data_IF_727456641092
#
_entry.id   IF_727456641092
#
_cell.length_a   1.000
_cell.length_b   1.000
_cell.length_c   1.000
_cell.angle_alpha   90.00
_cell.angle_beta   90.00
_cell.angle_gamma   90.00
#
_symmetry.space_group_name_H-M   'P 1'
#
loop_
_entity.id
_entity.type
_entity.pdbx_description
1 polymer ?
#
# COMPACT_ATOMS: atom_id res chain seq x y z
N UNK A 1 -25.18 -1.62 -23.13
CA UNK A 1 -24.20 -1.22 -22.44
C UNK A 1 -24.94 -1.17 -20.88
N UNK A 2 -24.92 -2.60 -19.68
CA UNK A 2 -25.12 -2.04 -18.70
C UNK A 2 -25.04 -1.03 -17.70
N UNK A 3 -25.75 0.06 -17.52
CA UNK A 3 -24.89 1.07 -16.56
C UNK A 3 -25.15 0.89 -15.29
N UNK A 4 -23.77 0.83 -14.18
CA UNK A 4 -23.36 -0.08 -13.38
C UNK A 4 -24.24 1.64 -12.24
N UNK A 5 -24.70 2.07 -11.39
CA UNK A 5 -25.19 3.08 -10.46
C UNK A 5 -24.39 2.20 -9.44
N UNK A 6 -23.56 3.55 -9.00
CA UNK A 6 -22.33 3.35 -7.39
C UNK A 6 -23.09 4.02 -6.25
N UNK A 7 -23.39 3.75 -5.61
CA UNK A 7 -23.59 4.76 -4.34
C UNK A 7 -21.99 4.27 -3.29
N UNK A 8 -21.20 5.28 -3.04
CA UNK A 8 -20.46 5.69 -2.38
C UNK A 8 -21.07 6.09 -1.03
N UNK A 9 -21.00 5.68 0.03
CA UNK A 9 -21.54 6.24 1.15
C UNK A 9 -20.18 6.02 2.16
N UNK A 10 -19.66 7.34 2.54
CA UNK A 10 -18.31 7.57 3.18
C UNK A 10 -19.82 7.94 4.65
N UNK A 11 -19.48 7.02 5.91
CA UNK A 11 -20.04 7.12 6.89
C UNK A 11 -18.99 7.74 7.89
N UNK A 12 -18.84 8.80 8.21
CA UNK A 12 -17.90 9.39 9.48
C UNK A 12 -18.12 10.68 9.98
N UNK A 13 -18.09 11.08 10.78
CA UNK A 13 -18.22 12.51 11.62
C UNK A 13 -19.35 13.43 11.13
N UNK A 14 -20.35 12.68 11.45
CA UNK A 14 -21.91 14.15 11.33
C UNK A 14 -22.56 14.13 10.12
N UNK A 15 -22.12 13.75 8.95
CA UNK A 15 -23.05 13.19 7.41
C UNK A 15 -23.23 12.24 6.46
N UNK A 16 -23.74 11.58 6.34
CA UNK A 16 -23.83 10.55 5.13
C UNK A 16 -23.74 11.44 3.69
N UNK A 17 -22.52 11.55 3.26
CA UNK A 17 -22.51 11.64 1.81
C UNK A 17 -22.54 10.36 0.87
N UNK A 18 -23.71 10.76 0.72
CA UNK A 18 -23.89 9.60 -0.86
C UNK A 18 -24.04 10.58 -2.06
N UNK A 19 -23.00 10.23 -2.94
CA UNK A 19 -22.95 10.41 -4.05
C UNK A 19 -23.29 9.77 -5.16
N UNK A 20 -24.13 9.46 -6.00
CA UNK A 20 -24.59 8.35 -6.68
C UNK A 20 -23.53 9.00 -8.04
N UNK A 21 -22.43 8.38 -8.32
CA UNK A 21 -21.93 8.67 -9.68
C UNK A 21 -22.54 7.85 -10.78
N UNK A 22 -23.16 8.26 -11.79
CA UNK A 22 -23.69 7.27 -12.52
C UNK A 22 -22.14 7.17 -13.71
N UNK A 23 -21.58 5.93 -13.83
CA UNK A 23 -20.58 5.36 -14.71
C UNK A 23 -21.08 4.36 -15.67
N UNK A 24 -20.39 4.53 -16.91
CA UNK A 24 -20.54 3.22 -18.32
C UNK A 24 -19.08 2.55 -17.36
N UNK A 25 -19.08 1.46 -16.96
CA UNK A 25 -18.09 0.62 -16.80
C UNK A 25 -18.59 -0.79 -16.80
N UNK A 26 -17.73 -1.90 -18.33
CA UNK A 26 -17.83 -3.15 -18.41
C UNK A 26 -17.73 -4.33 -17.65
N UNK A 27 -16.92 -3.87 -16.58
CA UNK A 27 -16.48 -4.75 -15.38
C UNK A 27 -16.12 -3.77 -13.95
N UNK A 28 -15.91 -4.72 -12.96
CA UNK A 28 -15.68 -4.65 -12.23
C UNK A 28 -15.20 -5.72 -10.88
N UNK A 29 -14.01 -5.35 -9.58
CA UNK A 29 -14.15 -5.96 -9.03
C UNK A 29 -13.94 -5.67 -6.99
N UNK A 30 -14.30 -6.84 -7.25
CA UNK A 30 -13.64 -6.01 -5.15
C UNK A 30 -12.87 -7.61 -5.16
N UNK A 31 -11.80 -7.08 -3.97
CA UNK A 31 -10.93 -7.70 -3.70
C UNK A 31 -10.28 -7.36 -2.10
N UNK A 32 -10.41 -8.32 -1.50
CA UNK A 32 -10.02 -7.89 -0.14
C UNK A 32 -8.34 -8.92 -0.32
N UNK A 33 -7.21 -7.94 0.65
CA UNK A 33 -5.88 -8.52 0.76
C UNK A 33 -5.91 -8.70 2.49
N UNK A 34 -5.43 -9.64 3.11
CA UNK A 34 -4.88 -9.32 4.39
C UNK A 34 -3.20 -8.94 4.10
N UNK A 35 -2.76 -8.27 5.48
CA UNK A 35 -1.52 -7.28 5.39
C UNK A 35 -1.06 -7.74 7.14
N UNK A 36 -0.31 -8.59 6.86
CA UNK A 36 0.39 -9.44 7.99
C UNK A 36 1.24 -8.30 8.75
N UNK A 37 0.81 -8.33 10.17
CA UNK A 37 1.76 -7.16 10.86
C UNK A 37 3.06 -7.48 10.68
N UNK A 38 3.26 -6.08 10.85
CA UNK A 38 5.05 -5.22 10.48
C UNK A 38 5.65 -6.15 11.89
N UNK A 39 6.93 -6.13 11.68
CA UNK A 39 7.98 -6.95 12.82
C UNK A 39 8.86 -5.72 13.02
N UNK A 40 8.92 -5.56 14.16
CA UNK A 40 9.86 -4.58 15.19
C UNK A 40 11.45 -4.64 15.23
N UNK A 41 11.78 -3.82 15.21
CA UNK A 41 13.80 -3.93 15.23
C UNK A 41 13.61 -2.42 15.41
N UNK A 42 15.30 -2.11 15.09
CA UNK A 42 15.83 -0.88 15.87
C UNK A 42 17.22 -1.03 14.24
N UNK A 43 16.82 0.87 13.57
CA UNK A 43 18.10 0.47 12.82
C UNK A 43 19.06 0.67 13.53
N UNK A 44 19.87 -0.22 13.61
CA UNK A 44 21.24 -0.24 13.73
C UNK A 44 22.36 -0.10 12.87
N UNK A 45 22.26 0.59 12.03
CA UNK A 45 23.42 0.96 10.88
C UNK A 45 22.53 1.64 9.84
N UNK A 46 22.80 3.26 9.52
CA UNK A 46 22.54 3.73 8.19
C UNK A 46 24.08 4.06 7.71
N UNK A 47 23.91 3.62 6.46
CA UNK A 47 24.93 3.39 5.45
C UNK A 47 25.07 4.93 5.17
N UNK A 48 23.97 5.04 4.63
CA UNK A 48 23.28 6.34 3.41
C UNK A 48 21.92 6.70 3.27
N UNK A 49 20.83 7.52 2.54
CA UNK A 49 20.07 7.68 2.85
C UNK A 49 18.82 6.49 3.02
N UNK A 50 19.19 5.67 2.07
CA UNK A 50 17.97 4.49 1.67
C UNK A 50 18.78 2.98 1.81
N UNK A 51 20.04 2.93 2.88
CA UNK A 51 20.77 1.78 2.28
C UNK A 51 21.25 1.34 4.33
N UNK A 52 20.86 0.39 4.69
CA UNK A 52 21.12 0.07 6.60
C UNK A 52 21.13 -1.43 6.82
N UNK A 53 21.01 -1.34 7.83
CA UNK A 53 20.88 -2.88 9.02
C UNK A 53 20.25 -2.10 10.00
N UNK A 54 18.78 -3.50 9.96
CA UNK A 54 18.12 -3.58 11.42
C UNK A 54 18.35 -4.54 11.85
N UNK A 55 18.10 -4.17 13.47
CA UNK A 55 18.50 -5.64 14.10
C UNK A 55 17.13 -5.73 14.53
N UNK A 56 16.56 -6.85 14.13
CA UNK A 56 14.87 -7.26 14.74
C UNK A 56 15.03 -7.81 16.13
N UNK A 57 13.57 -7.35 16.76
CA UNK A 57 12.97 -7.49 18.18
C UNK A 57 13.31 -9.23 18.56
N UNK A 58 13.15 -9.83 17.59
CA UNK A 58 13.26 -11.53 17.59
C UNK A 58 13.66 -11.99 16.15
N UNK A 59 14.32 -13.25 16.56
CA UNK A 59 14.77 -14.26 15.49
C UNK A 59 13.74 -14.84 14.76
N UNK A 60 12.53 -14.88 14.71
CA UNK A 60 11.14 -15.43 14.45
C UNK A 60 10.49 -14.41 13.71
N UNK A 61 11.49 -13.36 12.70
CA UNK A 61 10.59 -12.16 11.95
C UNK A 61 9.84 -12.43 10.90
N UNK A 62 10.79 -13.88 10.13
CA UNK A 62 10.08 -14.47 8.46
C UNK A 62 10.23 -13.37 7.95
N UNK A 63 11.20 -12.35 7.73
CA UNK A 63 11.52 -11.65 6.96
C UNK A 63 13.21 -12.47 6.20
N UNK A 64 12.70 -12.34 5.06
CA UNK A 64 14.13 -13.45 4.14
C UNK A 64 15.03 -12.84 2.86
N UNK A 65 16.11 -13.29 3.13
CA UNK A 65 17.08 -12.80 1.90
C UNK A 65 16.23 -12.39 0.29
N UNK A 66 16.68 -11.09 0.32
CA UNK A 66 15.92 -11.09 -1.63
C UNK A 66 14.37 -10.51 -1.37
N UNK A 67 13.98 -10.59 -0.17
CA UNK A 67 12.42 -9.91 -0.14
C UNK A 67 12.42 -8.61 -0.23
N UNK A 68 11.38 -7.88 -0.58
CA UNK A 68 11.34 -6.33 -0.61
C UNK A 68 10.47 -5.89 0.57
N UNK A 69 10.54 -5.20 0.97
CA UNK A 69 10.16 -4.19 1.95
C UNK A 69 9.80 -2.82 2.59
N UNK A 70 9.00 -2.94 2.99
CA UNK A 70 8.80 -1.27 3.52
C UNK A 70 8.90 -1.20 5.13
N UNK A 71 9.62 0.13 5.65
CA UNK A 71 10.09 0.52 6.38
C UNK A 71 10.00 1.16 7.01
N UNK A 72 8.91 1.50 8.41
CA UNK A 72 7.91 2.67 8.61
C UNK A 72 8.68 2.89 10.26
N UNK A 73 8.71 4.51 10.88
CA UNK A 73 9.21 4.75 11.62
C UNK A 73 8.41 5.89 12.08
N UNK A 74 8.35 6.81 13.30
CA UNK A 74 7.81 7.95 13.82
C UNK A 74 8.65 8.96 12.71
N UNK A 75 7.01 9.46 11.76
CA UNK A 75 7.30 10.40 10.94
C UNK A 75 8.10 9.93 9.41
N UNK A 76 7.76 9.24 9.10
CA UNK A 76 8.53 8.42 8.01
C UNK A 76 8.46 6.72 7.41
N UNK A 77 8.06 6.46 5.99
CA UNK A 77 8.41 5.67 5.19
C UNK A 77 9.43 5.41 4.71
N UNK A 78 9.86 4.43 4.54
CA UNK A 78 10.85 3.74 3.20
C UNK A 78 10.16 3.12 2.81
N UNK A 79 10.37 2.71 1.43
CA UNK A 79 8.87 1.87 0.86
C UNK A 79 10.13 1.20 -0.43
N UNK A 80 9.69 -0.19 -0.65
CA UNK A 80 10.35 -1.14 -1.81
C UNK A 80 11.88 -1.23 -1.30
N UNK A 81 12.32 -1.26 -0.05
CA UNK A 81 13.99 -1.75 0.23
C UNK A 81 13.89 -3.25 -0.42
N UNK A 82 14.86 -3.29 -0.86
CA UNK A 82 15.35 -4.93 -0.94
C UNK A 82 16.43 -5.51 0.38
N UNK A 83 15.82 -6.47 0.42
CA UNK A 83 16.71 -7.22 1.97
C UNK A 83 17.95 -8.46 1.30
N UNK A 84 18.66 -7.66 1.88
CA UNK A 84 19.99 -8.41 1.66
C UNK A 84 19.92 -9.66 2.50
N UNK A 85 21.66 -10.44 2.77
CA UNK A 85 21.64 -11.30 3.23
C UNK A 85 21.55 -11.46 4.65
N UNK A 86 20.26 -12.04 4.99
CA UNK A 86 19.64 -11.92 6.86
C UNK A 86 20.84 -13.14 7.31
N UNK A 87 20.87 -12.99 8.44
CA UNK A 87 22.07 -13.51 9.63
C UNK A 87 20.96 -13.03 11.29
N UNK A 88 20.76 -13.92 11.62
CA UNK A 88 19.84 -14.39 12.64
C UNK A 88 18.93 -13.30 13.01
N UNK A 89 18.95 -12.00 13.92
CA UNK A 89 18.23 -11.01 13.86
C UNK A 89 18.71 -10.02 12.78
N UNK A 90 19.69 -10.06 12.46
CA UNK A 90 20.15 -9.23 11.60
C UNK A 90 19.91 -8.96 10.15
N UNK A 91 19.25 -8.11 9.49
CA UNK A 91 18.29 -7.78 8.26
C UNK A 91 19.19 -6.28 7.33
N UNK A 92 20.10 -6.58 7.06
CA UNK A 92 20.73 -5.43 6.24
C UNK A 92 19.71 -5.31 5.20
N UNK A 93 19.49 -3.98 4.42
CA UNK A 93 18.39 -3.99 3.11
C UNK A 93 19.67 -2.22 2.70
N UNK A 94 18.93 -2.59 1.35
CA UNK A 94 19.50 -1.81 0.25
C UNK A 94 18.40 -1.21 -0.84
N UNK A 95 18.63 0.41 -1.52
CA UNK A 95 17.43 0.73 -1.92
C UNK A 95 16.70 1.26 -1.21
N UNK A 96 15.30 1.47 -2.03
CA UNK A 96 14.10 2.09 -1.87
C UNK A 96 13.92 3.10 -1.59
N UNK A 97 12.59 3.76 -1.53
CA UNK A 97 12.22 5.13 -2.44
C UNK A 97 11.28 5.60 -1.27
N UNK A 98 10.86 6.94 -1.11
CA UNK A 98 10.14 7.84 -0.21
C UNK A 98 11.09 8.49 0.87
N UNK A 99 11.07 8.19 1.78
CA UNK A 99 11.67 9.19 2.80
C UNK A 99 12.82 8.80 3.09
N UNK A 100 14.24 9.87 3.10
CA UNK A 100 15.30 9.35 4.04
C UNK A 100 15.21 8.83 5.23
N UNK A 101 16.28 7.72 5.25
CA UNK A 101 15.94 6.83 6.37
C UNK A 101 16.76 7.36 8.11
N UNK A 102 16.15 7.33 9.30
CA UNK A 102 16.39 8.17 10.58
C UNK A 102 17.58 8.02 10.92
N UNK A 103 17.66 8.45 11.91
CA UNK A 103 19.08 8.30 12.87
C UNK A 103 19.61 6.95 13.30
N UNK A 104 20.44 6.29 14.01
CA UNK A 104 20.74 5.07 14.19
C UNK A 104 20.35 5.28 15.45
N UNK A 105 19.51 4.20 15.44
CA UNK A 105 19.04 3.96 17.37
C UNK A 105 17.39 4.15 17.49
N UNK A 106 17.19 4.38 15.88
CA UNK A 106 15.42 4.28 15.98
C UNK A 106 14.89 3.03 15.93
N UNK A 107 13.64 3.37 16.49
CA UNK A 107 12.76 1.58 16.42
C UNK A 107 12.20 1.99 15.24
N UNK A 108 11.83 0.75 14.15
CA UNK A 108 11.02 0.65 13.19
C UNK A 108 10.14 -0.49 13.20
N UNK A 109 9.05 -0.28 12.16
CA UNK A 109 8.88 -1.48 12.15
C UNK A 109 9.19 -1.65 10.15
N UNK A 110 9.36 -3.41 9.78
CA UNK A 110 9.95 -3.86 8.75
C UNK A 110 8.87 -5.02 8.57
N UNK A 111 8.11 -4.43 7.28
CA UNK A 111 7.15 -5.35 7.06
C UNK A 111 7.14 -5.70 4.88
N UNK A 112 7.11 -7.04 5.50
CA UNK A 112 7.37 -7.44 3.54
C UNK A 112 5.61 -7.03 2.81
N UNK A 113 6.13 -6.78 1.33
CA UNK A 113 5.35 -6.48 1.07
C UNK A 113 4.44 -7.43 0.23
N UNK A 114 3.33 -6.88 0.15
CA UNK A 114 2.44 -8.06 -0.31
C UNK A 114 1.89 -7.34 -2.26
N UNK A 115 2.22 -8.69 -3.48
CA UNK A 115 1.87 -8.57 -4.41
C UNK A 115 -0.14 -8.49 -4.69
N UNK A 116 -0.73 -7.59 -5.23
CA UNK A 116 -1.71 -7.46 -5.00
C UNK A 116 -1.89 -7.50 -7.01
N UNK A 117 -2.33 -8.62 -7.29
CA UNK A 117 -2.91 -8.31 -8.64
C UNK A 117 -4.39 -7.72 -9.08
N UNK A 118 -4.52 -6.95 -9.90
CA UNK A 118 -5.21 -5.94 -10.46
C UNK A 118 -6.48 -6.70 -11.54
N UNK A 119 -5.67 -7.52 -11.89
CA UNK A 119 -6.39 -8.24 -13.47
C UNK A 119 -7.15 -7.19 -14.33
N UNK A 120 -6.62 -5.99 -14.41
CA UNK A 120 -6.92 -5.33 -15.34
C UNK A 120 -7.05 -5.76 -16.61
N UNK A 121 -6.48 -7.37 -17.02
CA UNK A 121 -6.71 -7.77 -18.53
C UNK A 121 -6.83 -6.52 -19.86
N UNK A 122 -5.65 -5.32 -19.91
CA UNK A 122 -5.96 -4.23 -20.47
C UNK A 122 -6.89 -3.41 -20.79
N UNK A 123 -8.06 -3.66 -19.72
CA UNK A 123 -8.97 -2.54 -19.16
C UNK A 123 -8.45 -1.61 -18.86
N UNK A 124 -8.97 -0.14 -18.64
CA UNK A 124 -8.91 1.63 -18.04
C UNK A 124 -9.61 0.91 -16.85
N UNK A 125 -8.34 1.69 -15.93
CA UNK A 125 -9.56 1.88 -14.50
C UNK A 125 -9.85 2.96 -14.97
N UNK A 126 -11.64 2.95 -14.27
CA UNK A 126 -12.06 4.16 -13.74
C UNK A 126 -12.45 4.55 -12.56
N UNK A 127 -12.10 3.85 -11.87
CA UNK A 127 -12.51 4.16 -10.13
C UNK A 127 -11.89 3.07 -9.14
N UNK A 128 -11.31 3.72 -8.42
CA UNK A 128 -10.78 2.76 -7.54
C UNK A 128 -11.20 3.21 -6.04
N UNK A 129 -11.62 2.75 -5.27
CA UNK A 129 -11.66 2.75 -3.76
C UNK A 129 -11.13 2.14 -3.14
N UNK A 130 -10.19 2.35 -2.12
CA UNK A 130 -9.44 1.78 -1.13
C UNK A 130 -9.73 1.98 0.29
N UNK A 131 -10.11 1.10 0.78
CA UNK A 131 -10.46 1.06 2.30
C UNK A 131 -9.35 0.48 3.84
N UNK A 132 -8.42 0.54 4.20
CA UNK A 132 -7.83 -0.03 4.96
C UNK A 132 -8.27 -0.25 6.03
N UNK A 133 -8.31 -1.57 6.89
CA UNK A 133 -9.66 -1.92 8.36
C UNK A 133 -8.24 -2.84 8.94
N UNK A 134 -8.88 -2.32 10.35
CA UNK A 134 -7.71 -2.72 11.29
C UNK A 134 -8.69 -3.87 12.05
N UNK A 135 -8.49 -4.50 12.61
CA UNK A 135 -9.48 -5.50 13.93
C UNK A 135 -9.96 -4.59 14.92
N UNK A 136 -8.42 -3.46 15.64
CA UNK A 136 -8.59 -2.45 16.34
C UNK A 136 -8.92 -1.26 16.41
N UNK A 137 -9.90 -0.79 15.80
CA UNK A 137 -10.73 0.56 15.84
C UNK A 137 -9.92 1.59 16.26
N UNK A 138 -8.84 1.64 17.07
CA UNK A 138 -8.15 2.33 17.43
C UNK A 138 -6.38 2.29 16.88
N UNK A 139 -6.31 1.38 16.03
CA UNK A 139 -5.12 1.31 15.23
C UNK A 139 -5.00 2.79 14.61
N UNK A 140 -4.22 3.30 14.36
CA UNK A 140 -3.14 4.24 13.93
C UNK A 140 -2.12 4.52 13.15
N UNK A 141 -1.61 2.80 12.87
CA UNK A 141 -0.59 3.14 11.74
C UNK A 141 -1.03 3.11 10.82
N UNK A 142 -0.04 3.53 9.92
CA UNK A 142 -0.44 3.61 8.36
C UNK A 142 0.21 2.41 7.42
N UNK A 143 -0.49 2.08 6.07
CA UNK A 143 -0.36 0.95 5.59
C UNK A 143 0.47 2.18 4.24
N UNK A 144 1.26 1.39 3.65
CA UNK A 144 1.40 1.98 2.39
C UNK A 144 1.35 0.85 0.79
N UNK A 145 0.93 1.74 -0.16
CA UNK A 145 0.18 0.66 -1.46
C UNK A 145 1.36 1.71 -2.65
N UNK A 146 1.67 1.16 -3.31
CA UNK A 146 2.78 1.20 -4.62
C UNK A 146 1.71 1.10 -5.47
N UNK A 147 1.92 0.92 -6.81
CA UNK A 147 1.11 0.89 -8.34
C UNK A 147 2.00 0.89 -9.19
N UNK A 148 2.02 -0.07 -10.06
CA UNK A 148 2.79 -0.43 -11.25
C UNK A 148 1.89 -0.59 -12.54
N UNK A 149 2.85 -0.17 -13.58
CA UNK A 149 2.28 -0.56 -14.98
C UNK A 149 2.52 -1.92 -15.23
N UNK A 150 2.29 -2.52 -16.56
CA UNK A 150 3.21 -4.33 -16.75
C UNK A 150 4.17 -4.21 -17.10
N UNK A 151 5.13 -2.79 -16.15
CA UNK A 151 6.62 -3.34 -16.36
C UNK A 151 6.92 -2.78 -14.95
N UNK A 152 8.13 -2.42 -14.60
CA UNK A 152 8.78 -2.22 -13.33
C UNK A 152 8.35 -0.74 -12.73
N UNK A 153 7.70 0.08 -13.33
CA UNK A 153 7.64 1.64 -13.58
C UNK A 153 6.66 1.43 -12.34
N UNK A 154 6.58 2.89 -11.50
CA UNK A 154 5.67 3.18 -10.48
C UNK A 154 5.21 3.83 -11.01
N UNK A 155 3.67 4.19 -11.02
CA UNK A 155 2.97 5.03 -11.38
C UNK A 155 2.25 5.93 -10.37
N UNK A 156 2.00 5.31 -8.96
CA UNK A 156 1.40 6.15 -7.75
C UNK A 156 1.94 5.54 -6.33
N UNK A 157 2.10 6.15 -5.98
CA UNK A 157 2.25 5.59 -3.99
C UNK A 157 1.03 6.38 -3.22
N UNK A 158 0.38 5.31 -1.98
CA UNK A 158 -0.45 6.43 -1.29
C UNK A 158 -0.31 5.68 0.41
N UNK A 159 -0.13 6.71 1.04
CA UNK A 159 -0.54 6.27 2.61
C UNK A 159 -1.59 6.23 3.19
N UNK A 160 -2.21 4.99 3.41
CA UNK A 160 -3.36 4.11 4.01
C UNK A 160 -3.54 5.03 5.10
N UNK A 161 -4.32 5.77 5.35
CA UNK A 161 -5.05 5.87 6.94
C UNK A 161 -6.17 5.09 7.34
N UNK A 162 -5.77 4.42 8.86
CA UNK A 162 -6.35 3.23 9.31
C UNK A 162 -7.78 3.49 9.22
N UNK A 163 -8.82 2.96 8.87
CA UNK A 163 -10.21 2.54 9.13
C UNK A 163 -10.93 4.21 7.68
N UNK A 164 -9.93 4.34 7.38
CA UNK A 164 -10.49 5.19 5.91
C UNK A 164 -10.36 5.49 4.84
N UNK A 165 -11.61 5.02 4.02
CA UNK A 165 -11.54 4.72 2.99
C UNK A 165 -11.08 5.92 1.67
N UNK A 166 -10.35 5.58 0.88
CA UNK A 166 -10.61 6.60 -0.16
C UNK A 166 -10.66 6.35 -1.58
N UNK A 167 -11.38 7.04 -1.90
CA UNK A 167 -11.66 6.67 -3.65
C UNK A 167 -11.04 7.85 -4.58
N UNK A 168 -10.47 7.64 -5.85
CA UNK A 168 -10.39 8.21 -6.46
C UNK A 168 -10.99 7.75 -7.89
N UNK A 169 -11.27 9.04 -8.16
CA UNK A 169 -12.26 9.05 -9.78
C UNK A 169 -11.47 9.52 -10.73
N UNK A 170 -10.94 8.39 -11.56
CA UNK A 170 -9.81 8.37 -12.40
C UNK A 170 -10.70 8.67 -14.01
N UNK A 171 -11.60 8.91 -14.10
CA UNK A 171 -12.02 9.73 -15.83
C UNK A 171 -12.11 11.57 -15.35
N UNK A 172 -11.18 11.61 -16.23
CA UNK A 172 -11.97 13.29 -16.79
C UNK A 172 -11.46 14.55 -16.16
N UNK A 173 -10.37 13.97 -15.36
CA UNK A 173 -9.50 15.36 -14.62
C UNK A 173 -8.15 15.54 -14.87
N UNK A 174 -7.54 16.71 -15.10
CA UNK A 174 -5.91 17.20 -15.14
C UNK A 174 -5.06 16.48 -13.98
N UNK A 175 -6.12 16.05 -12.88
CA UNK A 175 -5.27 15.77 -11.46
C UNK A 175 -5.38 14.66 -11.15
N UNK A 176 -4.75 13.16 -12.21
CA UNK A 176 -5.49 12.20 -12.73
C UNK A 176 -4.17 11.26 -11.89
N UNK A 177 -3.96 10.47 -10.80
CA UNK A 177 -2.44 10.07 -10.47
C UNK A 177 -2.10 9.09 -11.31
N UNK A 178 -3.15 8.43 -11.88
CA UNK A 178 -3.25 6.77 -12.72
C UNK A 178 -3.31 7.33 -14.23
N UNK A 179 -3.09 8.64 -14.81
CA UNK A 179 -3.08 9.29 -15.96
C UNK A 179 -1.98 8.59 -17.02
N UNK A 180 -2.65 7.34 -18.39
CA UNK A 180 -1.64 7.27 -19.49
C UNK A 180 -0.96 5.88 -19.50
N UNK A 181 -1.02 5.53 -17.94
CA UNK A 181 -0.50 4.19 -17.75
C UNK A 181 -1.45 3.02 -17.02
N UNK A 182 -2.30 1.93 -18.13
CA UNK A 182 -2.76 1.01 -17.26
C UNK A 182 -1.75 0.38 -15.96
N UNK A 183 -2.55 0.88 -14.88
CA UNK A 183 -2.41 -0.09 -13.21
C UNK A 183 -2.31 -1.74 -13.80
N UNK A 184 -1.59 -2.26 -13.63
CA UNK A 184 -1.87 -3.84 -13.59
C UNK A 184 -1.32 -4.86 -12.15
N UNK A 185 0.13 -4.31 -11.23
CA UNK A 185 -0.35 -5.10 -10.12
C UNK A 185 -0.03 -3.46 -9.18
N UNK A 186 -0.39 -4.27 -7.94
CA UNK A 186 0.23 -3.13 -6.59
C UNK A 186 0.82 -3.75 -5.76
N UNK A 187 1.63 -3.20 -4.46
CA UNK A 187 2.24 -3.42 -3.62
C UNK A 187 1.71 -3.19 -2.54
N UNK A 188 1.18 -3.73 -1.43
CA UNK A 188 0.75 -3.10 0.11
C UNK A 188 1.60 -3.65 1.08
N UNK A 189 2.03 -3.13 1.80
CA UNK A 189 2.39 -3.56 3.55
C UNK A 189 1.67 -2.88 4.27
N UNK A 190 2.08 -3.64 6.01
CA UNK A 190 1.35 -2.70 6.86
C UNK A 190 2.54 -2.17 7.99
N UNK A 191 2.00 -1.14 8.56
CA UNK A 191 2.52 -0.24 9.70
C UNK A 191 2.64 -0.71 10.86
N UNK A 192 1.35 -1.75 11.10
CA UNK A 192 1.40 -1.92 12.26
C UNK A 192 2.07 -2.87 12.95
N UNK A 193 2.72 -2.93 14.39
CA UNK A 193 3.46 -4.70 14.74
C UNK A 193 2.08 -5.37 15.60
N UNK A 194 0.90 -4.62 15.71
CA UNK A 194 -0.10 -5.40 16.89
C UNK A 194 -1.00 -5.72 16.31
N UNK A 195 -1.66 -5.35 15.05
CA UNK A 195 -3.03 -5.57 14.35
C UNK A 195 -2.61 -6.05 13.10
N UNK A 196 -2.76 -6.83 11.77
CA UNK A 196 -3.44 -7.29 10.96
C UNK A 196 -4.17 -6.53 10.41
N UNK A 197 -3.98 -5.42 9.01
CA UNK A 197 -4.74 -4.87 8.48
C UNK A 197 -5.45 -5.49 7.15
N UNK A 198 -7.11 -5.75 6.91
CA UNK A 198 -7.76 -5.74 5.92
C UNK A 198 -7.26 -4.85 4.80
N UNK A 199 -6.84 -5.27 3.60
CA UNK A 199 -7.24 -4.09 2.90
C UNK A 199 -8.43 -4.51 1.50
N UNK A 200 -9.59 -3.36 1.72
CA UNK A 200 -10.66 -3.78 0.84
C UNK A 200 -10.27 -2.82 -0.44
N UNK A 201 -9.72 -3.13 -1.63
CA UNK A 201 -9.88 -2.45 -3.16
C UNK A 201 -11.66 -2.90 -3.64
N UNK A 202 -12.04 -2.18 -4.11
CA UNK A 202 -13.18 -1.90 -5.44
C UNK A 202 -12.60 -1.39 -6.28
N UNK A 203 -12.82 -1.97 -7.64
CA UNK A 203 -12.29 -1.10 -9.00
C UNK A 203 -13.45 -1.32 -10.22
N UNK A 204 -13.68 -0.24 -10.73
CA UNK A 204 -14.55 -0.46 -12.02
C UNK A 204 -13.01 -0.27 -13.56
N UNK A 205 -13.42 -1.39 -14.42
CA UNK A 205 -12.29 -1.12 -15.78
C UNK A 205 -13.74 -0.62 -16.94
N UNK A 206 -12.86 -0.23 -17.75
CA UNK A 206 -14.05 0.04 -19.16
C UNK A 206 -12.99 -0.37 -20.27
N UNK A 207 -13.75 -1.39 -20.79
CA UNK A 207 -13.12 -2.37 -22.11
C UNK A 207 -12.80 -1.43 -23.62
N UNK A 208 -13.74 -0.03 -23.25
CA UNK A 208 -13.78 0.58 -24.19
C UNK A 208 -13.16 2.21 -24.09
N UNK A 209 -11.96 2.66 -24.07
CA UNK A 209 -11.57 3.72 -23.81
C UNK A 209 -12.09 4.91 -24.42
#
# INVERSE_FOLDING_TARGET
>A
MPTLNYSVAVSGLGGNIAQNIPRSADGGSIREVSLPVGKAGTLTTRTDVNTGQITMASGGHGITTGANVDIYWDGGVQYNATVGTVVGTTVPFDGGEGDDLPTNGTDVVVSVRQLISLDLDGDSLTLLAINQKYSNNLETAISHITFYDSGPNEIAELDLQANTPQVFDIIGGATNIFTGNPIVNAFASNGSTSDAATLQLLWLQDSTP
#
